data_IF_805049920166
#
_entry.id   IF_805049920166
#
_cell.length_a   1.000
_cell.length_b   1.000
_cell.length_c   1.000
_cell.angle_alpha   90.00
_cell.angle_beta   90.00
_cell.angle_gamma   90.00
#
_symmetry.space_group_name_H-M   'P 1'
#
loop_
_entity.id
_entity.type
_entity.pdbx_description
1 polymer ?
#
# COMPACT_ATOMS: atom_id res chain seq x y z
N UNK A 1 30.32 47.38 -51.54
CA UNK A 1 28.76 47.04 -51.39
C UNK A 1 28.58 45.76 -51.88
N UNK A 2 27.93 44.44 -51.46
CA UNK A 2 27.05 43.39 -51.82
C UNK A 2 27.68 42.90 -53.07
N UNK A 3 28.11 41.23 -53.21
CA UNK A 3 26.99 40.10 -52.84
C UNK A 3 28.30 39.23 -52.45
N UNK A 4 28.08 38.13 -51.74
CA UNK A 4 28.00 36.92 -51.00
C UNK A 4 27.97 35.69 -52.15
N UNK A 5 28.80 34.61 -51.76
CA UNK A 5 29.06 33.67 -51.00
C UNK A 5 27.79 32.97 -51.49
N UNK A 6 27.98 31.37 -51.27
CA UNK A 6 29.50 29.91 -51.70
C UNK A 6 28.54 28.73 -52.07
N UNK A 7 29.23 28.19 -52.60
CA UNK A 7 29.14 26.66 -52.66
C UNK A 7 29.60 25.84 -51.95
N UNK A 8 28.34 24.76 -51.10
CA UNK A 8 28.91 23.96 -50.52
C UNK A 8 30.14 22.95 -51.09
N UNK A 9 30.77 22.46 -49.83
CA UNK A 9 31.27 21.37 -49.24
C UNK A 9 32.53 21.32 -48.50
N UNK A 10 31.48 21.12 -46.78
CA UNK A 10 32.59 20.91 -45.49
C UNK A 10 32.99 19.44 -45.65
N UNK A 11 34.13 19.26 -45.79
CA UNK A 11 34.91 18.04 -45.42
C UNK A 11 34.98 17.81 -43.85
N UNK A 12 34.44 15.98 -43.48
CA UNK A 12 34.44 15.45 -42.52
C UNK A 12 36.41 15.89 -41.67
N UNK A 13 36.78 16.72 -40.97
CA UNK A 13 37.95 16.15 -39.78
C UNK A 13 38.13 16.61 -38.61
N UNK A 14 38.31 15.50 -38.19
CA UNK A 14 38.65 15.65 -36.43
C UNK A 14 39.33 16.58 -35.74
N UNK A 15 39.09 16.99 -34.94
CA UNK A 15 40.56 17.53 -33.60
C UNK A 15 40.07 17.03 -31.95
N UNK A 16 41.14 16.89 -31.78
CA UNK A 16 41.47 16.11 -30.65
C UNK A 16 41.78 17.30 -29.44
N UNK A 17 42.10 16.68 -28.28
CA UNK A 17 42.75 16.78 -27.00
C UNK A 17 42.12 18.00 -26.07
N UNK A 18 42.02 17.44 -24.75
CA UNK A 18 42.83 17.62 -23.53
C UNK A 18 42.94 16.75 -22.35
N UNK A 19 43.52 16.30 -21.36
CA UNK A 19 43.73 15.48 -20.32
C UNK A 19 43.50 16.33 -19.00
N UNK A 20 43.08 16.07 -18.73
CA UNK A 20 43.50 16.42 -17.02
C UNK A 20 43.25 15.16 -15.86
N UNK A 21 43.75 14.48 -15.06
CA UNK A 21 43.29 13.77 -14.32
C UNK A 21 42.69 14.47 -12.89
N UNK A 22 41.69 13.20 -12.39
CA UNK A 22 41.47 12.94 -10.72
C UNK A 22 40.78 11.81 -10.41
N UNK A 23 41.46 10.69 -9.63
CA UNK A 23 40.89 9.65 -9.02
C UNK A 23 40.75 10.17 -7.71
N UNK A 24 39.99 9.64 -6.52
CA UNK A 24 39.23 8.30 -6.64
C UNK A 24 37.59 8.34 -5.80
N UNK A 25 36.74 8.38 -6.36
CA UNK A 25 35.17 8.84 -5.57
C UNK A 25 34.31 7.44 -4.99
N UNK A 26 34.75 6.59 -6.36
CA UNK A 26 33.63 5.36 -6.19
C UNK A 26 33.98 4.40 -5.50
N UNK A 27 34.88 4.00 -4.96
CA UNK A 27 35.86 3.39 -3.65
C UNK A 27 35.19 3.47 -2.41
N UNK A 28 34.95 4.15 -2.09
CA UNK A 28 34.49 4.31 -0.74
C UNK A 28 33.24 4.30 -0.27
N UNK A 29 32.29 4.97 -1.20
CA UNK A 29 31.22 4.57 -1.43
C UNK A 29 30.92 2.94 -0.96
N UNK A 30 31.31 1.95 -2.21
CA UNK A 30 31.24 1.06 -1.98
C UNK A 30 31.61 0.20 -0.58
N UNK A 31 33.00 0.80 0.34
CA UNK A 31 33.03 0.48 1.27
C UNK A 31 31.96 0.69 2.46
N UNK A 32 31.62 1.78 2.52
CA UNK A 32 30.41 2.16 3.35
C UNK A 32 28.91 1.93 3.15
N UNK A 33 28.80 0.93 1.93
CA UNK A 33 27.26 0.99 1.88
C UNK A 33 27.79 -0.91 1.99
N UNK A 34 28.77 -1.25 1.59
CA UNK A 34 29.03 -2.85 1.99
C UNK A 34 29.25 -3.20 3.95
N UNK A 35 29.62 -2.08 4.68
CA UNK A 35 29.58 -2.02 5.70
C UNK A 35 28.67 -2.06 6.75
N UNK A 36 27.65 -1.21 5.84
CA UNK A 36 26.25 -1.11 6.23
C UNK A 36 24.87 -2.33 6.18
N UNK A 37 25.85 -3.22 5.55
CA UNK A 37 24.84 -4.25 4.54
C UNK A 37 25.25 -5.54 6.16
N UNK A 38 26.59 -4.74 6.74
CA UNK A 38 26.94 -5.94 7.77
C UNK A 38 26.14 -6.19 9.36
N UNK A 39 25.57 -5.09 9.40
CA UNK A 39 24.88 -4.47 10.32
C UNK A 39 22.99 -4.98 10.40
N UNK A 40 22.45 -5.62 9.20
CA UNK A 40 21.14 -6.02 8.99
C UNK A 40 21.23 -7.44 9.65
N UNK A 41 20.84 -7.26 10.72
CA UNK A 41 20.74 -8.65 11.53
C UNK A 41 20.18 -9.85 10.79
N UNK A 42 20.87 -10.74 10.81
CA UNK A 42 20.27 -12.19 10.99
C UNK A 42 18.86 -11.90 11.41
N UNK A 43 17.89 -12.20 10.06
CA UNK A 43 16.67 -12.56 10.00
C UNK A 43 16.62 -13.81 10.41
N UNK A 44 16.17 -14.62 11.68
CA UNK A 44 16.03 -15.78 11.96
C UNK A 44 14.47 -15.94 11.21
N UNK A 45 15.00 -17.10 10.04
CA UNK A 45 13.65 -17.55 8.96
C UNK A 45 12.48 -17.67 11.11
N UNK A 46 11.19 -16.60 10.51
CA UNK A 46 10.28 -17.24 11.41
C UNK A 46 9.54 -17.97 11.21
N UNK A 47 9.39 -19.08 11.99
CA UNK A 47 8.58 -20.86 11.83
C UNK A 47 7.36 -20.35 11.18
N UNK A 48 7.03 -21.27 10.08
CA UNK A 48 5.92 -20.74 10.01
C UNK A 48 4.71 -21.71 10.85
N UNK A 49 3.64 -20.66 12.01
CA UNK A 49 3.10 -21.28 12.67
C UNK A 49 2.14 -22.28 12.15
N UNK A 50 1.72 -23.20 13.05
CA UNK A 50 0.70 -24.72 12.24
C UNK A 50 -0.16 -23.97 12.35
N UNK A 51 -1.36 -24.33 11.10
CA UNK A 51 -2.68 -24.56 11.15
C UNK A 51 -3.65 -24.36 12.66
N UNK A 52 -3.20 -25.15 13.46
CA UNK A 52 -3.58 -25.33 14.97
C UNK A 52 -2.93 -23.97 15.32
N UNK A 53 -2.02 -23.82 15.86
CA UNK A 53 -1.41 -22.90 16.59
C UNK A 53 -2.48 -21.43 15.85
N UNK A 54 -2.67 -20.73 14.68
CA UNK A 54 -2.87 -19.98 14.14
C UNK A 54 -4.69 -19.66 14.47
N UNK A 55 -5.43 -21.14 14.41
CA UNK A 55 -6.92 -20.84 15.11
C UNK A 55 -6.50 -20.82 16.25
N UNK A 56 -6.06 -21.36 17.29
CA UNK A 56 -5.98 -21.44 18.90
C UNK A 56 -5.98 -19.77 18.94
N UNK A 57 -4.73 -18.70 18.19
CA UNK A 57 -4.20 -17.79 18.25
C UNK A 57 -5.79 -16.74 18.16
N UNK A 58 -6.01 -16.65 16.77
CA UNK A 58 -7.56 -16.39 16.18
C UNK A 58 -8.55 -16.37 17.27
N UNK A 59 -8.54 -17.83 17.59
CA UNK A 59 -9.91 -17.49 18.78
C UNK A 59 -9.79 -17.37 20.04
N UNK A 60 -8.51 -16.93 20.49
CA UNK A 60 -7.77 -16.40 21.74
C UNK A 60 -8.37 -14.92 21.63
N UNK A 61 -8.02 -14.28 20.58
CA UNK A 61 -7.86 -13.07 19.80
C UNK A 61 -9.67 -12.23 20.12
N UNK A 62 -10.74 -13.84 19.70
CA UNK A 62 -12.15 -13.22 19.43
C UNK A 62 -12.06 -12.96 18.28
N UNK A 63 -11.52 -13.36 16.80
CA UNK A 63 -11.74 -13.79 15.61
C UNK A 63 -12.89 -15.28 15.44
N UNK A 64 -13.58 -14.64 14.07
CA UNK A 64 -14.88 -15.76 13.86
C UNK A 64 -13.95 -16.53 13.19
N UNK A 65 -13.77 -17.81 13.02
CA UNK A 65 -13.40 -18.34 12.31
C UNK A 65 -13.78 -19.95 12.06
N UNK A 66 -13.93 -20.54 10.42
CA UNK A 66 -14.24 -21.71 10.24
C UNK A 66 -13.48 -22.83 9.66
N UNK A 67 -13.73 -23.94 9.47
CA UNK A 67 -12.67 -25.12 8.21
C UNK A 67 -13.41 -25.32 7.03
N UNK A 68 -13.13 -24.33 5.90
CA UNK A 68 -13.59 -25.32 4.32
C UNK A 68 -12.21 -25.89 4.21
N UNK A 69 -12.95 -27.14 3.65
CA UNK A 69 -12.45 -28.21 2.93
C UNK A 69 -12.25 -27.93 1.56
N UNK A 70 -11.04 -28.02 0.72
CA UNK A 70 -11.41 -27.61 -0.77
C UNK A 70 -11.56 -29.12 -1.38
N UNK A 71 -12.74 -29.20 -2.19
CA UNK A 71 -12.89 -30.80 -2.82
C UNK A 71 -12.11 -31.47 -3.68
N UNK A 72 -11.26 -30.24 -4.71
CA UNK A 72 -10.01 -30.71 -5.43
C UNK A 72 -8.94 -31.41 -5.07
N UNK A 73 -8.14 -30.54 -3.47
CA UNK A 73 -7.19 -31.09 -3.08
C UNK A 73 -7.27 -31.63 -1.49
N UNK A 74 -8.39 -31.62 -1.05
CA UNK A 74 -9.01 -32.29 -0.29
C UNK A 74 -7.72 -31.33 1.16
N UNK A 75 -7.66 -30.02 1.14
CA UNK A 75 -6.99 -29.45 1.82
C UNK A 75 -8.07 -28.74 2.81
N UNK A 76 -7.30 -28.66 4.05
CA UNK A 76 -8.67 -27.99 4.83
C UNK A 76 -7.88 -26.42 4.88
N UNK A 77 -8.66 -25.39 4.72
CA UNK A 77 -8.03 -23.63 4.64
C UNK A 77 -8.96 -23.25 6.36
N UNK A 78 -8.65 -22.75 6.69
CA UNK A 78 -9.07 -21.61 7.60
C UNK A 78 -9.70 -20.46 6.60
N UNK A 79 -11.29 -20.54 6.87
CA UNK A 79 -11.70 -18.92 6.92
C UNK A 79 -11.75 -18.37 7.94
N UNK A 80 -11.47 -17.05 8.00
CA UNK A 80 -11.97 -15.62 8.71
C UNK A 80 -13.19 -15.05 8.16
N UNK A 81 -13.35 -14.42 9.13
CA UNK A 81 -14.39 -13.82 9.09
C UNK A 81 -13.55 -11.95 9.13
N UNK A 82 -13.97 -11.03 8.12
CA UNK A 82 -13.53 -10.07 8.36
C UNK A 82 -14.68 -8.68 7.84
N UNK A 83 -14.43 -7.51 7.76
CA UNK A 83 -15.02 -6.65 7.61
C UNK A 83 -14.92 -5.53 6.38
N UNK A 84 -15.61 -5.71 5.55
CA UNK A 84 -15.30 -4.71 4.20
C UNK A 84 -16.54 -3.77 4.25
N UNK A 85 -15.58 -2.69 4.64
CA UNK A 85 -15.97 -1.81 4.77
C UNK A 85 -16.38 -0.70 3.09
N UNK A 86 -17.33 -0.38 2.97
CA UNK A 86 -17.74 0.82 1.56
C UNK A 86 -17.27 1.96 1.83
N UNK A 87 -16.44 2.96 0.94
CA UNK A 87 -16.80 4.43 1.48
C UNK A 87 -16.91 4.89 0.54
N UNK A 88 -18.51 5.30 1.04
CA UNK A 88 -19.60 5.90 -0.03
C UNK A 88 -19.47 7.51 0.04
N UNK A 89 -19.67 8.01 -1.39
CA UNK A 89 -19.97 9.21 -1.53
C UNK A 89 -20.54 10.07 -0.58
N UNK A 90 -19.96 11.12 0.24
CA UNK A 90 -21.22 11.83 1.52
C UNK A 90 -22.00 13.06 0.99
N UNK A 91 -22.81 13.88 1.33
CA UNK A 91 -23.53 15.02 1.38
C UNK A 91 -22.22 15.64 0.71
N UNK A 92 -21.63 16.25 2.03
CA UNK A 92 -20.80 17.46 1.88
C UNK A 92 -19.73 17.22 0.85
N UNK A 93 -20.00 18.44 0.02
CA UNK A 93 -18.90 18.73 -1.47
C UNK A 93 -17.95 20.08 -0.78
N UNK A 94 -16.46 20.11 -1.11
CA UNK A 94 -15.73 21.22 -0.62
C UNK A 94 -15.47 22.24 -1.64
N UNK A 95 -15.59 23.58 -1.44
CA UNK A 95 -15.88 24.58 -2.56
C UNK A 95 -14.30 25.31 -2.03
N UNK A 96 -13.12 24.51 -1.70
CA UNK A 96 -11.87 24.68 -2.18
C UNK A 96 -10.70 23.93 -2.34
N UNK A 97 -9.94 23.90 -2.66
CA UNK A 97 -9.09 22.81 -3.39
C UNK A 97 -7.91 22.86 -2.24
N UNK A 98 -7.24 23.69 -1.15
CA UNK A 98 -6.58 23.38 -0.15
C UNK A 98 -7.13 22.43 1.17
N UNK A 99 -8.22 22.64 1.71
CA UNK A 99 -8.94 21.87 2.43
C UNK A 99 -8.84 20.67 1.96
N UNK A 100 -9.25 20.48 0.57
CA UNK A 100 -9.34 19.18 -0.01
C UNK A 100 -8.11 18.77 -0.47
N UNK A 101 -7.19 19.08 0.02
CA UNK A 101 -5.70 18.30 -0.26
C UNK A 101 -5.41 18.05 1.11
N UNK A 102 -6.12 18.86 2.04
CA UNK A 102 -5.77 18.68 3.67
C UNK A 102 -6.75 17.34 3.66
N UNK A 103 -7.77 17.44 3.95
CA UNK A 103 -8.27 15.97 3.96
C UNK A 103 -8.11 14.85 3.68
N UNK A 104 -7.99 15.10 2.21
CA UNK A 104 -7.03 13.95 1.36
C UNK A 104 -5.94 13.40 2.08
N UNK A 105 -4.47 14.05 2.69
CA UNK A 105 -4.34 13.41 2.98
C UNK A 105 -3.75 12.91 4.62
N UNK A 106 -5.07 13.38 5.46
CA UNK A 106 -5.27 12.64 6.51
C UNK A 106 -5.92 11.56 6.16
N UNK A 107 -6.99 11.32 5.23
CA UNK A 107 -7.49 9.67 4.95
C UNK A 107 -6.21 8.81 4.52
N UNK A 108 -5.45 9.65 3.91
CA UNK A 108 -4.72 8.46 3.43
C UNK A 108 -3.25 8.21 4.99
N UNK A 109 -3.40 8.99 4.97
CA UNK A 109 -2.56 9.26 6.95
C UNK A 109 -3.49 8.33 8.21
N UNK A 110 -4.71 8.24 7.99
CA UNK A 110 -5.52 7.22 8.63
C UNK A 110 -5.28 6.07 8.31
N UNK A 111 -5.56 5.64 7.04
CA UNK A 111 -5.49 3.83 6.17
C UNK A 111 -4.21 3.64 6.61
N UNK A 112 -3.23 4.38 6.44
CA UNK A 112 -1.73 4.06 6.52
C UNK A 112 -1.86 3.57 7.52
N UNK A 113 -2.34 4.52 8.80
CA UNK A 113 -1.82 3.57 10.20
C UNK A 113 -3.32 2.63 10.65
N UNK A 114 -4.52 2.27 9.68
CA UNK A 114 -5.49 1.42 10.79
C UNK A 114 -4.63 -0.07 9.77
N UNK A 115 -3.41 -0.43 8.74
CA UNK A 115 -2.70 -0.92 8.18
C UNK A 115 -2.01 -1.29 9.19
N UNK A 116 -1.00 -0.26 9.07
CA UNK A 116 0.89 -0.24 10.49
C UNK A 116 0.44 -1.13 11.83
N UNK A 117 -1.33 -0.84 12.13
CA UNK A 117 -1.50 -1.41 13.04
C UNK A 117 -2.30 -2.62 13.10
N UNK A 118 -1.99 -2.75 11.84
CA UNK A 118 -2.77 -4.50 11.40
C UNK A 118 -4.58 -4.85 11.92
N UNK A 119 -5.25 -3.42 12.14
CA UNK A 119 -6.66 -3.45 11.91
C UNK A 119 -7.51 -3.42 10.41
N UNK A 120 -6.63 -3.31 9.23
CA UNK A 120 -6.70 -3.40 8.12
C UNK A 120 -5.94 -3.75 6.85
N UNK A 121 -6.44 -4.76 6.35
CA UNK A 121 -5.31 -5.67 5.93
C UNK A 121 -5.12 -5.20 3.81
N UNK A 122 -6.31 -4.09 3.26
CA UNK A 122 -6.37 -4.11 2.13
C UNK A 122 -7.33 -2.86 1.90
N UNK A 123 -6.89 -1.88 1.42
CA UNK A 123 -7.96 -0.11 1.25
C UNK A 123 -7.29 0.44 -0.34
N UNK A 124 -8.54 0.55 -1.00
CA UNK A 124 -7.89 1.26 -2.16
C UNK A 124 -8.98 1.80 -2.87
N UNK A 125 -8.97 2.56 -3.76
CA UNK A 125 -10.24 3.43 -4.59
C UNK A 125 -10.72 2.53 -5.57
N UNK A 126 -12.02 2.47 -5.77
CA UNK A 126 -12.34 2.46 -7.12
C UNK A 126 -12.19 3.21 -8.58
N UNK A 127 -12.26 2.69 -9.50
CA UNK A 127 -11.27 3.53 -10.73
C UNK A 127 -11.98 4.08 -11.51
N UNK A 128 -13.74 3.63 -11.44
CA UNK A 128 -14.84 4.67 -11.45
C UNK A 128 -15.43 5.56 -10.51
N UNK A 129 -16.45 6.41 -11.47
CA UNK A 129 -16.83 7.67 -10.53
C UNK A 129 -18.55 7.86 -10.16
N UNK A 130 -18.31 6.04 -9.51
CA UNK A 130 -19.16 5.78 -8.64
C UNK A 130 -19.95 6.62 -7.48
N UNK A 131 -20.99 5.43 -6.74
CA UNK A 131 -21.07 6.22 -5.13
C UNK A 131 -20.48 5.59 -4.31
N UNK A 132 -19.80 4.30 -4.49
CA UNK A 132 -18.92 3.82 -4.03
C UNK A 132 -17.18 4.62 -4.58
N UNK A 133 -16.58 5.26 -3.60
CA UNK A 133 -15.78 6.02 -4.17
C UNK A 133 -14.25 4.70 -3.68
N UNK A 134 -14.27 3.46 -2.63
CA UNK A 134 -13.87 2.70 -2.64
C UNK A 134 -14.03 1.62 -1.64
N UNK A 135 -12.72 0.86 -0.93
CA UNK A 135 -13.58 0.09 -0.18
C UNK A 135 -11.82 -0.26 1.01
N UNK A 136 -12.35 -1.03 2.14
CA UNK A 136 -11.21 -1.61 2.85
C UNK A 136 -11.76 -2.90 3.56
N UNK A 137 -10.83 -3.49 4.02
CA UNK A 137 -11.25 -4.52 4.51
C UNK A 137 -10.37 -4.69 6.02
N UNK A 138 -11.27 -4.74 7.03
CA UNK A 138 -10.79 -4.67 8.26
C UNK A 138 -10.55 -5.97 8.91
N UNK A 139 -9.16 -6.01 9.99
CA UNK A 139 -8.86 -7.32 10.12
C UNK A 139 -9.08 -7.17 11.47
N UNK A 140 -10.07 -6.97 12.43
CA UNK A 140 -10.57 -7.07 13.57
C UNK A 140 -12.03 -8.38 13.85
N UNK A 141 -11.91 -8.41 15.24
CA UNK A 141 -13.01 -9.56 15.72
C UNK A 141 -14.24 -9.39 15.63
N UNK A 142 -14.62 -7.95 15.79
CA UNK A 142 -16.20 -7.73 15.75
C UNK A 142 -16.41 -5.84 15.03
N UNK A 143 -17.44 -6.38 14.51
CA UNK A 143 -17.95 -5.54 13.74
C UNK A 143 -18.27 -3.88 14.04
N UNK A 144 -18.62 -3.92 15.37
CA UNK A 144 -18.63 -2.76 16.04
C UNK A 144 -16.96 -1.57 16.16
N UNK A 145 -16.21 -2.95 16.24
CA UNK A 145 -14.77 -2.12 15.98
C UNK A 145 -14.36 -1.65 14.70
N UNK A 146 -14.90 -2.68 13.52
CA UNK A 146 -14.26 -2.18 12.30
C UNK A 146 -15.21 -0.76 12.15
N UNK A 147 -16.96 -0.67 12.48
CA UNK A 147 -17.39 0.28 12.12
C UNK A 147 -16.77 1.86 13.32
N UNK A 148 -16.27 1.35 14.19
CA UNK A 148 -15.87 2.28 15.02
C UNK A 148 -14.48 3.08 14.50
N UNK A 149 -13.80 2.02 13.87
CA UNK A 149 -12.58 2.77 13.06
C UNK A 149 -12.62 3.08 11.78
N UNK A 150 -13.29 2.59 10.97
CA UNK A 150 -13.94 3.31 9.76
C UNK A 150 -14.48 4.91 9.62
N UNK A 151 -15.35 5.18 11.16
CA UNK A 151 -16.00 5.95 10.98
C UNK A 151 -15.35 6.98 11.85
N UNK A 152 -13.99 6.59 11.77
CA UNK A 152 -13.31 7.90 12.54
C UNK A 152 -12.16 8.69 11.90
N UNK A 153 -12.37 7.86 10.52
CA UNK A 153 -11.42 8.74 9.60
C UNK A 153 -11.56 10.18 9.58
N UNK A 154 -11.05 11.47 9.27
CA UNK A 154 -10.96 11.95 8.80
C UNK A 154 -11.79 13.00 7.68
N UNK A 155 -11.73 11.97 6.41
CA UNK A 155 -12.75 11.84 5.93
C UNK A 155 -14.56 11.70 5.86
N UNK A 156 -14.74 10.71 6.54
CA UNK A 156 -16.19 10.64 7.27
C UNK A 156 -16.36 11.73 8.45
N UNK A 157 -15.52 12.02 8.96
CA UNK A 157 -16.33 12.74 9.96
C UNK A 157 -16.41 14.28 9.57
N UNK A 158 -15.92 14.58 8.23
CA UNK A 158 -16.11 15.45 7.27
C UNK A 158 -17.39 16.00 6.52
N UNK A 159 -17.94 14.30 6.65
CA UNK A 159 -18.85 14.19 6.00
C UNK A 159 -19.14 13.81 4.36
N UNK A 160 -17.82 14.04 3.67
CA UNK A 160 -17.53 13.47 2.45
C UNK A 160 -17.49 11.83 2.05
N UNK A 161 -17.30 11.24 2.97
CA UNK A 161 -17.23 9.42 2.94
C UNK A 161 -18.47 9.04 4.02
N UNK A 162 -19.34 8.32 3.39
CA UNK A 162 -20.08 7.67 4.64
C UNK A 162 -20.17 5.98 4.37
N UNK A 163 -19.89 5.42 5.85
CA UNK A 163 -19.23 3.85 5.80
C UNK A 163 -20.62 3.42 6.10
N UNK A 164 -20.29 2.17 4.75
CA UNK A 164 -21.39 0.85 5.03
C UNK A 164 -20.51 -0.86 5.10
N UNK A 165 -20.62 -0.98 6.39
CA UNK A 165 -19.91 -2.18 6.92
C UNK A 165 -20.45 -3.44 6.35
N UNK A 166 -20.13 -4.71 6.27
CA UNK A 166 -20.07 -5.99 5.97
C UNK A 166 -19.58 -6.84 6.67
N UNK A 167 -19.90 -7.54 7.11
CA UNK A 167 -19.24 -8.60 7.45
C UNK A 167 -18.70 -10.05 6.11
N UNK A 168 -17.77 -9.94 6.45
CA UNK A 168 -17.32 -10.68 4.76
C UNK A 168 -16.05 -11.75 5.16
N UNK A 169 -16.53 -13.58 4.44
CA UNK A 169 -15.49 -14.25 5.26
C UNK A 169 -14.81 -14.30 3.92
N UNK A 170 -13.27 -14.76 4.21
CA UNK A 170 -12.24 -15.12 3.34
C UNK A 170 -11.54 -15.93 4.01
N UNK A 171 -10.42 -17.07 3.39
CA UNK A 171 -9.53 -17.92 3.29
C UNK A 171 -8.46 -16.56 4.14
N UNK A 172 -7.84 -17.38 5.33
CA UNK A 172 -6.99 -16.56 6.16
C UNK A 172 -5.54 -16.49 5.01
N UNK A 173 -4.98 -15.57 5.14
CA UNK A 173 -3.81 -15.77 4.51
C UNK A 173 -3.66 -15.54 2.95
N UNK A 174 -5.02 -14.90 2.42
CA UNK A 174 -5.16 -14.92 0.46
C UNK A 174 -4.68 -13.88 0.39
N UNK A 175 -4.22 -13.68 -0.69
CA UNK A 175 -3.52 -12.35 -1.48
C UNK A 175 -4.29 -12.33 -2.61
N UNK A 176 -4.03 -11.22 -3.12
CA UNK A 176 -4.75 -10.73 -4.90
C UNK A 176 -3.21 -11.09 -5.55
N UNK A 177 -3.72 -11.76 -6.53
CA UNK A 177 -2.74 -12.28 -7.48
C UNK A 177 -2.53 -11.65 -8.76
#
# INVERSE_FOLDING_TARGET
MKRILVIFTLSFMLFACKDNSVKPEAEEVINEVTNAIKDVAEIEPEVPKTTKEIKEELTAKGFKIFDYVDEATQDTIIMQQYFMAFLKKGAIRMQNEEESAKLQKQHLAHLKKMYQLGYADISGPFGDDGDIRGITIYNVPTLKMADSLANSDPMVKAGRLVIEVHPWWAAKGFELR
#
